data_IF_314230404366
#
_entry.id   IF_314230404366
#
_cell.length_a   1.000
_cell.length_b   1.000
_cell.length_c   1.000
_cell.angle_alpha   90.00
_cell.angle_beta   90.00
_cell.angle_gamma   90.00
#
_symmetry.space_group_name_H-M   'P 1'
#
loop_
_entity.id
_entity.type
_entity.pdbx_description
1 polymer ?
#
# COMPACT_ATOMS: atom_id res chain seq x y z
N UNK A 1 6.28 -13.33 6.59
CA UNK A 1 5.95 -12.35 8.05
C UNK A 1 4.33 -12.72 8.40
N UNK A 2 4.66 -13.19 9.51
CA UNK A 2 3.03 -13.37 10.27
C UNK A 2 2.32 -12.29 10.60
N UNK A 3 1.67 -11.87 9.44
CA UNK A 3 0.73 -10.61 10.09
C UNK A 3 -0.26 -11.05 10.99
N UNK A 4 -0.04 -11.01 11.83
CA UNK A 4 -1.28 -11.23 13.36
C UNK A 4 -2.77 -11.18 12.63
N UNK A 5 -3.60 -11.81 12.52
CA UNK A 5 -5.29 -11.77 11.98
C UNK A 5 -5.77 -10.23 12.80
N UNK A 6 -6.60 -9.65 12.20
CA UNK A 6 -7.44 -8.64 12.81
C UNK A 6 -7.83 -9.36 14.68
N UNK A 7 -7.14 -7.75 15.33
CA UNK A 7 -7.92 -8.45 16.55
C UNK A 7 -9.55 -8.16 16.35
N UNK A 8 -10.50 -9.03 17.58
CA UNK A 8 -11.75 -8.90 17.94
C UNK A 8 -12.17 -7.09 17.83
N UNK A 9 -13.26 -6.75 17.12
CA UNK A 9 -13.64 -5.41 16.75
C UNK A 9 -13.86 -4.93 18.37
N UNK A 10 -13.05 -3.92 19.08
CA UNK A 10 -13.51 -3.37 20.15
C UNK A 10 -14.97 -2.13 20.00
N UNK A 11 -15.57 -2.14 21.17
CA UNK A 11 -16.77 -1.36 21.33
C UNK A 11 -16.60 0.49 21.29
N UNK A 12 -15.06 0.17 20.52
CA UNK A 12 -14.65 2.00 20.36
C UNK A 12 -13.84 1.79 19.29
N UNK A 13 -14.54 1.69 17.96
CA UNK A 13 -14.00 1.96 16.55
C UNK A 13 -12.63 3.00 16.53
N UNK A 14 -12.83 4.42 17.28
CA UNK A 14 -11.51 5.31 16.75
C UNK A 14 -10.67 5.24 17.98
N UNK A 15 -10.84 4.24 19.14
CA UNK A 15 -10.09 3.56 19.63
C UNK A 15 -8.60 2.37 18.88
N UNK A 16 -9.43 1.58 18.29
CA UNK A 16 -9.46 1.11 17.10
C UNK A 16 -8.37 1.90 16.01
N UNK A 17 -8.66 2.70 15.91
CA UNK A 17 -7.83 3.45 14.41
C UNK A 17 -6.84 3.82 14.81
N UNK A 18 -6.47 4.45 16.31
CA UNK A 18 -5.58 5.22 16.87
C UNK A 18 -4.51 3.78 17.14
N UNK A 19 -4.81 2.79 17.79
CA UNK A 19 -4.35 1.58 17.50
C UNK A 19 -3.62 0.96 16.69
N UNK A 20 -4.17 1.21 15.75
CA UNK A 20 -4.14 0.91 14.06
C UNK A 20 -2.80 2.26 13.54
N UNK A 21 -3.08 3.25 14.09
CA UNK A 21 -2.07 4.37 13.60
C UNK A 21 -1.01 3.93 14.68
N UNK A 22 -0.57 3.72 15.56
CA UNK A 22 0.22 3.47 16.32
C UNK A 22 1.21 2.08 15.93
N UNK A 23 0.57 1.08 15.43
CA UNK A 23 1.22 0.39 14.88
C UNK A 23 1.66 0.67 13.52
N UNK A 24 0.85 0.98 12.69
CA UNK A 24 1.00 1.75 11.94
C UNK A 24 2.98 2.41 11.87
N UNK A 25 2.84 3.47 12.85
CA UNK A 25 4.28 4.50 12.94
C UNK A 25 5.27 3.17 13.16
N UNK A 26 5.38 2.45 14.28
CA UNK A 26 5.92 1.13 14.60
C UNK A 26 6.21 0.45 12.75
N UNK A 27 5.69 0.14 12.08
CA UNK A 27 5.93 -1.02 10.99
C UNK A 27 6.93 0.16 9.96
N UNK A 28 6.64 1.33 9.86
CA UNK A 28 7.06 2.33 9.25
C UNK A 28 8.45 2.73 9.60
N UNK A 29 8.80 2.41 10.85
CA UNK A 29 9.95 2.68 10.97
C UNK A 29 11.18 1.62 11.66
N UNK A 30 10.20 0.28 11.36
CA UNK A 30 11.10 -0.77 11.62
C UNK A 30 12.34 -1.35 10.76
N UNK A 31 12.98 -2.11 11.46
CA UNK A 31 14.46 -2.55 10.84
C UNK A 31 14.02 -2.93 8.92
N UNK A 32 12.82 -3.26 8.78
CA UNK A 32 12.50 -3.31 7.30
C UNK A 32 11.44 -2.85 7.03
N UNK A 33 11.31 -1.89 7.79
CA UNK A 33 9.81 -0.40 7.62
C UNK A 33 10.25 0.07 6.07
N UNK A 34 9.26 0.70 5.54
CA UNK A 34 9.32 1.59 4.23
C UNK A 34 10.37 2.80 4.63
N UNK A 35 10.61 2.92 5.80
CA UNK A 35 11.87 4.13 5.58
C UNK A 35 12.91 3.51 5.85
N UNK A 36 13.05 2.13 6.16
CA UNK A 36 14.59 1.70 6.11
C UNK A 36 14.71 1.19 4.90
N UNK A 37 14.33 1.25 3.90
CA UNK A 37 14.20 0.79 2.54
C UNK A 37 15.01 1.64 1.76
N UNK A 38 16.84 1.23 1.57
CA UNK A 38 17.91 2.53 1.00
C UNK A 38 17.98 2.35 -0.18
N UNK A 39 18.25 1.10 -0.41
CA UNK A 39 18.71 0.28 -1.98
C UNK A 39 18.30 -0.36 -2.26
N UNK A 40 17.33 -0.63 -3.74
CA UNK A 40 16.61 -1.69 -4.37
C UNK A 40 17.91 -1.76 -5.55
N UNK A 41 18.96 -3.09 -5.26
CA UNK A 41 19.87 -3.55 -6.56
C UNK A 41 18.95 -4.77 -7.33
N UNK A 42 18.70 -4.17 -8.83
CA UNK A 42 18.31 -5.38 -9.61
C UNK A 42 19.53 -6.35 -10.04
N UNK A 43 19.98 -7.44 -10.23
CA UNK A 43 20.67 -8.88 -10.26
C UNK A 43 20.93 -8.51 -12.16
N UNK A 44 21.87 -8.38 -12.94
CA UNK A 44 21.95 -9.57 -14.02
C UNK A 44 21.26 -10.71 -14.37
N UNK A 45 20.28 -11.07 -15.45
CA UNK A 45 20.03 -11.82 -15.98
C UNK A 45 20.57 -13.01 -15.53
N UNK A 46 19.90 -14.07 -14.87
CA UNK A 46 20.09 -15.57 -14.40
C UNK A 46 20.80 -15.58 -13.58
N UNK A 47 21.10 -14.57 -12.78
CA UNK A 47 21.92 -14.66 -11.29
C UNK A 47 21.03 -14.52 -10.17
N UNK A 48 21.18 -14.68 -9.05
CA UNK A 48 20.78 -15.45 -8.22
C UNK A 48 21.23 -14.32 -7.01
N UNK A 49 20.28 -14.03 -5.78
CA UNK A 49 20.51 -13.29 -5.07
C UNK A 49 21.81 -14.30 -3.76
N UNK A 50 22.58 -13.56 -3.59
CA UNK A 50 23.52 -13.99 -2.22
C UNK A 50 23.87 -12.85 -1.07
N UNK A 51 22.65 -13.53 -0.06
CA UNK A 51 22.72 -12.36 0.53
C UNK A 51 23.66 -12.18 1.82
N UNK A 52 24.52 -13.92 1.49
CA UNK A 52 25.82 -13.22 2.91
C UNK A 52 27.47 -12.65 2.14
N UNK A 53 27.38 -12.50 0.75
CA UNK A 53 28.07 -11.98 0.02
C UNK A 53 27.36 -9.91 -0.15
N UNK A 54 26.42 -9.92 -0.41
CA UNK A 54 25.48 -8.81 -0.10
C UNK A 54 25.36 -7.97 1.27
N UNK A 55 25.81 -8.90 2.12
CA UNK A 55 25.54 -8.40 3.51
C UNK A 55 27.08 -7.77 4.24
N UNK A 56 28.17 -8.71 3.88
CA UNK A 56 29.69 -8.53 3.61
C UNK A 56 30.07 -7.55 3.63
N UNK A 57 30.25 -6.50 4.82
CA UNK A 57 31.13 -4.96 4.55
C UNK A 57 30.01 -4.10 5.06
N UNK A 58 28.44 -4.41 5.07
CA UNK A 58 27.60 -3.12 5.57
C UNK A 58 27.73 -3.20 7.34
N UNK A 59 27.50 -1.86 7.48
CA UNK A 59 26.81 -1.93 9.07
C UNK A 59 26.12 -2.59 9.63
N UNK A 60 26.03 -2.59 10.99
CA UNK A 60 25.41 -3.67 12.03
C UNK A 60 23.79 -3.52 11.68
N UNK A 61 23.59 -2.35 11.20
CA UNK A 61 22.31 -1.59 11.14
C UNK A 61 21.26 -1.94 9.82
N UNK A 62 22.39 -2.32 8.84
CA UNK A 62 21.94 -2.65 7.55
C UNK A 62 21.65 -4.38 7.80
N UNK A 63 20.18 -4.77 6.78
CA UNK A 63 19.67 -5.81 6.31
C UNK A 63 19.29 -6.16 5.48
N UNK A 64 19.32 -7.31 4.83
CA UNK A 64 19.40 -7.35 3.14
C UNK A 64 18.80 -8.63 2.76
N UNK A 65 17.05 -8.41 1.89
CA UNK A 65 16.67 -9.37 1.68
C UNK A 65 16.01 -9.41 -0.07
N UNK A 66 16.34 -10.98 -0.30
CA UNK A 66 15.89 -11.00 -1.86
C UNK A 66 15.10 -10.19 -2.15
N UNK A 67 14.42 -10.57 -3.13
CA UNK A 67 13.45 -9.93 -4.36
C UNK A 67 13.76 -10.84 -5.10
N UNK A 68 12.14 -10.49 -6.01
CA UNK A 68 11.36 -11.17 -7.51
C UNK A 68 10.54 -10.54 -8.21
N UNK A 69 10.91 -9.76 -9.49
CA UNK A 69 9.28 -9.98 -9.99
C UNK A 69 9.56 -10.17 -11.18
N UNK A 70 8.47 -9.90 -12.12
CA UNK A 70 8.65 -10.41 -13.70
C UNK A 70 8.58 -9.65 -14.71
N UNK A 71 10.00 -9.44 -15.46
CA UNK A 71 10.59 -8.45 -16.18
C UNK A 71 9.38 -8.32 -17.33
N UNK A 72 8.84 -7.30 -17.63
CA UNK A 72 7.47 -6.60 -18.78
C UNK A 72 7.84 -7.19 -19.95
N UNK A 73 9.24 -7.17 -20.67
CA UNK A 73 9.56 -7.11 -22.05
C UNK A 73 9.70 -8.33 -22.36
N UNK A 74 10.21 -9.50 -21.06
CA UNK A 74 10.63 -10.78 -21.22
C UNK A 74 9.32 -11.61 -20.83
N UNK A 75 9.17 -11.36 -19.89
CA UNK A 75 8.48 -12.11 -19.17
C UNK A 75 9.11 -13.32 -18.20
N UNK A 76 10.34 -13.00 -17.85
CA UNK A 76 11.34 -13.68 -17.29
C UNK A 76 11.32 -13.07 -15.58
N UNK A 77 11.64 -14.35 -14.81
CA UNK A 77 11.85 -13.42 -13.46
C UNK A 77 13.26 -12.70 -13.50
N UNK A 78 13.10 -11.54 -12.93
CA UNK A 78 14.02 -10.67 -12.23
C UNK A 78 14.08 -10.97 -10.83
N UNK A 79 15.50 -11.40 -10.63
CA UNK A 79 15.86 -11.11 -9.28
C UNK A 79 16.57 -10.08 -9.02
N UNK A 80 16.67 -9.42 -7.20
CA UNK A 80 17.26 -8.29 -6.61
C UNK A 80 17.15 -8.42 -5.28
N UNK A 81 18.16 -7.54 -4.57
CA UNK A 81 18.80 -7.33 -3.53
C UNK A 81 17.57 -6.30 -2.93
N UNK A 82 16.95 -6.26 -1.80
CA UNK A 82 16.59 -4.93 -1.29
C UNK A 82 17.89 -4.83 0.31
N UNK A 83 18.31 -3.53 0.22
CA UNK A 83 18.55 -3.39 1.28
C UNK A 83 18.03 -2.10 2.53
N UNK A 84 18.32 -2.67 3.94
CA UNK A 84 17.25 -2.17 4.58
C UNK A 84 18.17 -1.36 6.25
N UNK A 85 18.39 -0.63 5.88
CA UNK A 85 19.18 0.66 7.17
C UNK A 85 18.28 1.38 8.50
N UNK A 86 18.13 0.33 9.43
CA UNK A 86 17.51 0.80 10.30
C UNK A 86 17.58 1.84 11.05
N UNK A 87 18.93 2.63 10.52
CA UNK A 87 19.46 3.85 11.29
C UNK A 87 19.64 5.01 9.81
N UNK A 88 18.61 4.58 8.88
CA UNK A 88 18.24 5.58 7.86
C UNK A 88 18.27 6.91 7.78
N UNK A 89 18.70 8.28 7.54
CA UNK A 89 18.22 9.59 8.00
C UNK A 89 16.65 9.59 7.58
N UNK A 90 16.15 8.85 6.75
CA UNK A 90 14.56 8.86 6.79
C UNK A 90 13.97 8.17 8.13
N UNK A 91 14.47 7.63 8.76
CA UNK A 91 13.86 6.83 10.03
C UNK A 91 14.37 7.78 11.09
N UNK A 92 15.80 8.57 11.18
CA UNK A 92 15.91 9.51 12.13
C UNK A 92 14.82 10.64 12.02
N UNK A 93 15.06 10.92 10.67
CA UNK A 93 13.92 12.71 10.82
C UNK A 93 12.41 12.35 10.42
N UNK A 94 11.76 11.05 10.48
CA UNK A 94 10.65 10.94 10.22
C UNK A 94 9.73 11.27 11.84
N UNK A 95 9.00 12.11 11.65
CA UNK A 95 8.37 11.93 13.04
C UNK A 95 6.45 11.26 12.87
N UNK A 96 6.16 11.49 12.10
CA UNK A 96 4.86 10.95 11.37
C UNK A 96 4.00 10.82 10.59
N UNK A 97 3.13 10.23 10.01
CA UNK A 97 2.09 10.62 8.72
C UNK A 97 1.03 11.21 9.62
N UNK A 98 0.63 12.11 9.18
CA UNK A 98 -0.13 13.21 9.33
C UNK A 98 -1.84 12.54 9.14
N UNK A 99 -3.03 12.48 9.77
CA UNK A 99 -4.23 11.91 9.03
C UNK A 99 -5.02 13.15 9.70
N UNK A 100 -6.35 12.83 8.60
CA UNK A 100 -7.48 13.35 8.70
C UNK A 100 -8.15 12.79 10.40
N UNK A 101 -8.96 13.42 11.36
CA UNK A 101 -9.61 13.14 12.48
C UNK A 101 -10.41 11.78 11.67
N UNK A 102 -10.50 10.94 12.82
CA UNK A 102 -11.46 10.19 12.35
C UNK A 102 -12.91 10.32 12.54
N UNK A 103 -13.41 9.79 11.37
CA UNK A 103 -14.84 10.48 10.77
C UNK A 103 -15.40 8.82 10.48
N UNK A 104 -16.77 8.55 11.22
CA UNK A 104 -17.26 7.20 10.68
C UNK A 104 -18.14 7.00 10.10
N UNK A 105 -18.63 8.45 9.61
CA UNK A 105 -19.42 8.59 7.84
C UNK A 105 -18.36 8.18 6.84
N UNK A 106 -16.97 7.96 6.82
CA UNK A 106 -16.16 7.20 6.24
C UNK A 106 -15.49 5.37 6.29
N UNK A 107 -16.53 4.85 7.19
CA UNK A 107 -16.70 3.61 7.37
C UNK A 107 -17.95 3.28 6.48
N UNK A 108 -17.56 2.58 5.29
CA UNK A 108 -18.61 2.10 3.69
C UNK A 108 -18.99 0.66 4.15
N UNK A 109 -19.80 0.56 4.35
CA UNK A 109 -20.22 -1.15 3.65
C UNK A 109 -20.77 -1.25 2.37
N UNK A 110 -19.82 -1.88 1.36
CA UNK A 110 -20.07 -2.02 -0.17
C UNK A 110 -20.75 -3.56 -0.51
N UNK A 111 -20.95 -3.97 -1.52
CA UNK A 111 -21.23 -4.99 -2.10
C UNK A 111 -20.21 -5.39 -2.92
N UNK A 112 -19.82 -6.58 -2.86
CA UNK A 112 -18.38 -7.10 -3.49
C UNK A 112 -18.76 -8.54 -4.16
N UNK A 113 -18.61 -8.78 -5.95
CA UNK A 113 -19.18 -9.27 -6.85
C UNK A 113 -17.54 -9.95 -7.37
N UNK A 114 -17.43 -11.67 -7.19
CA UNK A 114 -16.81 -12.20 -7.80
C UNK A 114 -16.44 -11.91 -9.26
N UNK A 115 -15.75 -12.14 -9.90
CA UNK A 115 -15.51 -12.36 -11.48
C UNK A 115 -15.33 -13.30 -11.55
N UNK A 116 -16.07 -14.46 -12.34
CA UNK A 116 -15.28 -15.81 -13.00
C UNK A 116 -14.43 -15.63 -14.01
N UNK A 117 -13.44 -16.79 -13.39
CA UNK A 117 -11.47 -16.03 -14.31
C UNK A 117 -11.17 -14.90 -13.39
N UNK A 118 -9.76 -15.53 -13.17
CA UNK A 118 -8.53 -14.81 -12.47
C UNK A 118 -8.99 -13.60 -14.05
N UNK A 119 -9.91 -12.13 -13.74
CA UNK A 119 -9.43 -10.85 -14.00
C UNK A 119 -8.07 -10.47 -14.14
N UNK A 120 -7.78 -10.30 -14.96
CA UNK A 120 -6.41 -9.61 -15.30
C UNK A 120 -6.64 -8.10 -15.26
N UNK A 121 -6.33 -7.24 -14.66
CA UNK A 121 -6.38 -5.59 -14.76
C UNK A 121 -4.69 -4.91 -14.86
N UNK A 122 -4.76 -4.35 -16.07
CA UNK A 122 -3.02 -3.77 -16.12
C UNK A 122 -3.51 -2.16 -14.89
N UNK A 123 -2.36 -2.16 -13.99
CA UNK A 123 -1.83 -1.15 -12.78
C UNK A 123 -0.49 -0.55 -13.62
N UNK A 124 -1.11 0.83 -14.30
CA UNK A 124 0.18 1.51 -14.01
C UNK A 124 1.09 1.77 -13.15
N UNK A 125 2.78 1.29 -12.72
CA UNK A 125 3.12 2.06 -11.91
C UNK A 125 4.26 3.07 -12.39
N UNK A 126 3.91 3.60 -10.63
CA UNK A 126 5.10 5.20 -10.51
C UNK A 126 5.98 5.02 -11.57
N UNK A 127 7.08 4.33 -11.63
CA UNK A 127 8.38 4.23 -12.20
C UNK A 127 8.62 3.28 -13.52
N UNK A 128 7.19 2.66 -14.19
CA UNK A 128 7.64 1.59 -15.31
C UNK A 128 7.55 2.63 -16.37
N UNK A 129 7.26 4.17 -16.20
CA UNK A 129 7.35 5.00 -17.46
C UNK A 129 5.88 4.85 -18.15
N UNK A 130 4.68 4.29 -17.86
CA UNK A 130 3.59 4.72 -18.24
C UNK A 130 3.72 2.44 -18.50
N UNK A 131 4.21 2.04 -18.30
CA UNK A 131 4.44 0.41 -18.15
C UNK A 131 3.18 0.50 -17.79
N UNK A 132 2.49 -1.26 -17.58
CA UNK A 132 1.46 -1.50 -16.97
C UNK A 132 2.31 -2.97 -16.21
N UNK A 133 1.76 -3.41 -14.82
CA UNK A 133 1.62 -4.44 -14.82
C UNK A 133 0.48 -5.20 -14.49
N UNK A 134 0.21 -6.60 -15.17
CA UNK A 134 -1.44 -6.97 -14.44
C UNK A 134 -1.30 -7.33 -13.25
N UNK A 135 -2.24 -6.92 -12.86
CA UNK A 135 -2.95 -7.73 -11.34
C UNK A 135 -3.77 -8.31 -11.63
N UNK A 136 -4.25 -9.36 -10.43
CA UNK A 136 -5.25 -10.08 -10.75
C UNK A 136 -6.65 -9.55 -9.80
N UNK A 137 -7.26 -9.01 -10.34
CA UNK A 137 -8.91 -8.34 -9.71
C UNK A 137 -9.38 -9.54 -9.68
N UNK A 138 -9.85 -10.15 -8.10
CA UNK A 138 -10.73 -11.78 -7.90
C UNK A 138 -12.91 -10.87 -8.12
N UNK A 139 -12.37 -9.65 -8.12
CA UNK A 139 -14.12 -9.46 -8.16
C UNK A 139 -14.25 -7.69 -8.08
N UNK A 140 -15.49 -7.17 -8.51
CA UNK A 140 -15.99 -6.11 -8.41
C UNK A 140 -16.89 -5.49 -7.00
N UNK A 141 -16.30 -4.00 -6.41
CA UNK A 141 -16.81 -3.83 -4.85
C UNK A 141 -17.59 -2.46 -5.94
N UNK A 142 -18.55 -2.33 -5.35
CA UNK A 142 -19.80 -1.29 -5.98
C UNK A 142 -20.08 -1.01 -4.39
N UNK A 143 -20.19 0.11 -4.55
CA UNK A 143 -20.74 1.32 -3.60
C UNK A 143 -21.45 2.76 -4.00
N UNK A 144 -22.09 2.99 -3.02
CA UNK A 144 -22.69 4.93 -3.54
C UNK A 144 -21.81 5.60 -2.51
N UNK A 145 -21.41 6.84 -2.54
CA UNK A 145 -20.93 7.94 -1.76
C UNK A 145 -21.25 9.12 -2.21
N UNK A 146 -22.32 10.11 -1.61
CA UNK A 146 -22.90 11.09 -1.60
C UNK A 146 -23.31 11.08 -2.97
N UNK A 147 -24.42 9.92 -2.95
CA UNK A 147 -24.97 9.76 -4.36
C UNK A 147 -24.65 9.13 -6.00
N UNK A 148 -23.33 9.33 -5.90
CA UNK A 148 -22.52 9.07 -6.47
C UNK A 148 -22.32 7.49 -6.75
N UNK A 149 -22.56 6.92 -7.68
CA UNK A 149 -22.10 5.20 -7.80
C UNK A 149 -20.69 4.95 -8.07
N UNK A 150 -20.22 3.99 -7.44
CA UNK A 150 -18.88 3.95 -8.12
C UNK A 150 -18.68 2.19 -8.33
N UNK A 151 -18.35 1.48 -9.00
CA UNK A 151 -17.56 0.15 -9.21
C UNK A 151 -15.77 0.21 -9.52
N UNK A 152 -15.56 -0.65 -7.99
CA UNK A 152 -14.09 -0.01 -7.46
C UNK A 152 -13.38 -1.84 -8.21
N UNK A 153 -12.48 -1.81 -8.47
CA UNK A 153 -10.99 -2.80 -8.53
C UNK A 153 -10.19 -2.90 -7.48
N UNK A 154 -10.42 -3.85 -6.23
CA UNK A 154 -9.59 -4.38 -5.76
C UNK A 154 -8.87 -5.01 -6.21
N UNK A 155 -7.29 -5.19 -5.76
CA UNK A 155 -6.46 -6.82 -6.07
C UNK A 155 -6.39 -7.60 -5.30
N UNK A 156 -6.10 -8.93 -5.79
CA UNK A 156 -5.39 -9.85 -4.71
C UNK A 156 -4.00 -9.46 -4.16
N UNK A 157 -3.70 -9.10 -3.16
CA UNK A 157 -2.35 -8.90 -2.65
C UNK A 157 -1.98 -9.63 -1.09
N UNK A 158 -1.29 -11.06 -1.66
CA UNK A 158 -1.21 -12.42 -1.07
C UNK A 158 -2.62 -12.76 -0.06
N UNK A 159 -3.65 -12.91 -0.76
CA UNK A 159 -4.92 -13.11 -0.16
C UNK A 159 -5.80 -12.06 0.63
N UNK A 160 -4.84 -11.33 0.38
CA UNK A 160 -6.16 -9.57 1.37
C UNK A 160 -6.47 -8.64 -0.32
N UNK A 161 -7.84 -8.21 -0.14
CA UNK A 161 -7.87 -7.44 -1.07
C UNK A 161 -7.24 -6.04 -0.81
N UNK A 162 -6.34 -5.33 -1.58
CA UNK A 162 -6.22 -4.03 -1.69
C UNK A 162 -6.10 -3.10 -2.69
N UNK A 163 -7.07 -1.94 -2.36
CA UNK A 163 -8.08 -1.32 -3.28
C UNK A 163 -6.64 0.13 -3.23
N UNK A 164 -6.65 0.44 -4.72
CA UNK A 164 -5.09 1.35 -4.90
C UNK A 164 -6.54 2.86 -5.34
N UNK A 165 -6.63 4.05 -4.35
CA UNK A 165 -7.69 4.67 -5.32
C UNK A 165 -6.92 6.04 -4.74
N UNK A 166 -7.51 7.26 -6.08
CA UNK A 166 -7.11 8.22 -6.12
C UNK A 166 -8.04 9.66 -5.71
N UNK A 167 -8.35 10.74 -5.48
CA UNK A 167 -9.55 11.58 -5.16
C UNK A 167 -8.70 12.75 -5.46
N UNK A 168 -9.61 14.29 -5.12
CA UNK A 168 -9.22 15.45 -5.13
C UNK A 168 -8.19 16.06 -4.04
N UNK A 169 -7.78 15.00 -3.19
CA UNK A 169 -6.91 15.52 -1.92
C UNK A 169 -5.54 15.53 -2.78
N UNK A 170 -5.04 14.49 -3.72
CA UNK A 170 -3.68 13.74 -4.02
C UNK A 170 -3.04 14.94 -4.76
N UNK A 171 -1.60 15.05 -3.92
CA UNK A 171 -1.30 16.13 -4.49
C UNK A 171 -1.10 17.56 -3.90
N UNK A 172 -2.59 17.64 -3.33
CA UNK A 172 -2.69 18.75 -1.99
C UNK A 172 -2.54 18.28 -0.75
N UNK A 173 -3.06 17.96 0.18
CA UNK A 173 -3.29 17.15 1.37
C UNK A 173 -3.64 16.12 2.08
N UNK A 174 -2.99 15.40 0.99
CA UNK A 174 -2.73 13.92 0.85
C UNK A 174 -1.84 13.58 -0.39
N UNK A 175 -0.94 12.55 -0.32
CA UNK A 175 0.05 11.58 -1.54
C UNK A 175 -0.03 11.55 -2.69
N UNK A 176 0.79 12.25 -3.63
CA UNK A 176 -0.06 12.79 -4.96
C UNK A 176 0.00 11.20 -5.73
N UNK A 177 0.39 10.15 -5.59
CA UNK A 177 -0.05 9.17 -6.37
C UNK A 177 -1.02 8.32 -5.76
N UNK A 178 -2.21 8.93 -5.15
CA UNK A 178 -2.82 8.11 -4.22
C UNK A 178 -2.66 7.60 -2.88
N UNK A 179 -3.72 6.47 -2.57
CA UNK A 179 -3.58 6.16 -1.73
C UNK A 179 -4.23 4.77 -1.29
N UNK A 180 -4.04 4.22 -0.47
CA UNK A 180 -4.14 2.51 -0.59
C UNK A 180 -4.66 2.13 0.91
N UNK A 181 -5.86 1.16 0.53
CA UNK A 181 -6.82 0.75 1.48
C UNK A 181 -7.00 -1.20 1.36
N UNK A 182 -6.66 -1.57 2.39
CA UNK A 182 -7.03 -2.86 2.72
C UNK A 182 -8.83 -3.27 3.21
N UNK A 183 -8.78 -4.06 2.28
CA UNK A 183 -10.78 -4.28 2.19
C UNK A 183 -10.91 -5.46 3.03
N UNK A 184 -12.00 -5.00 3.85
CA UNK A 184 -12.09 -5.99 5.37
C UNK A 184 -13.55 -6.65 4.50
N UNK A 185 -13.41 -8.44 4.27
CA UNK A 185 -14.46 -9.10 4.11
C UNK A 185 -16.42 -9.27 5.26
N UNK A 186 -17.06 -8.86 5.22
CA UNK A 186 -18.08 -8.82 6.23
C UNK A 186 -18.58 -10.12 6.15
N UNK A 187 -18.33 -11.00 6.57
CA UNK A 187 -18.71 -12.72 7.16
C UNK A 187 -17.82 -13.85 6.86
N UNK A 188 -18.36 -15.02 7.33
CA UNK A 188 -17.58 -16.10 7.04
C UNK A 188 -17.52 -16.68 5.88
N UNK A 189 -18.27 -16.45 4.74
CA UNK A 189 -17.56 -17.23 3.44
C UNK A 189 -16.91 -16.22 2.83
N UNK A 190 -15.66 -16.45 2.73
CA UNK A 190 -14.94 -16.02 2.49
C UNK A 190 -14.45 -15.91 1.17
N UNK A 191 -14.08 -14.60 0.38
CA UNK A 191 -13.42 -14.28 -1.00
C UNK A 191 -14.21 -15.06 -2.36
N UNK A 192 -15.04 -16.44 -1.86
CA UNK A 192 -15.24 -16.92 -3.07
C UNK A 192 -16.44 -16.62 -3.94
N UNK A 193 -17.70 -15.43 -3.02
CA UNK A 193 -18.92 -15.75 -3.63
C UNK A 193 -19.14 -14.18 -3.41
N UNK A 194 -20.38 -13.64 -4.05
CA UNK A 194 -20.84 -12.53 -3.72
C UNK A 194 -20.92 -11.95 -1.81
N UNK A 195 -20.68 -10.81 -1.99
CA UNK A 195 -20.85 -10.60 -0.35
C UNK A 195 -20.93 -9.35 0.01
N UNK A 196 -20.67 -9.03 1.58
CA UNK A 196 -20.26 -7.39 1.78
C UNK A 196 -18.95 -7.71 2.49
N UNK A 197 -18.46 -6.22 1.76
CA UNK A 197 -17.28 -5.59 2.23
C UNK A 197 -17.23 -4.70 3.23
N UNK A 198 -16.53 -4.02 3.91
CA UNK A 198 -16.27 -2.86 4.65
C UNK A 198 -15.22 -2.00 3.85
N UNK A 199 -15.26 -0.51 3.80
CA UNK A 199 -13.80 0.26 3.33
C UNK A 199 -13.90 1.09 4.47
N UNK A 200 -13.11 0.91 5.12
CA UNK A 200 -12.91 2.02 6.49
C UNK A 200 -11.77 2.79 5.90
N UNK A 201 -12.27 4.31 5.25
CA UNK A 201 -11.24 5.28 4.80
C UNK A 201 -10.52 5.70 5.75
N UNK A 202 -10.91 5.93 6.66
CA UNK A 202 -10.15 6.10 8.06
C UNK A 202 -8.41 5.56 7.95
N UNK A 203 -8.40 4.01 7.28
CA UNK A 203 -7.34 3.37 7.35
C UNK A 203 -6.71 3.53 6.12
N UNK A 204 -6.96 4.73 5.44
CA UNK A 204 -6.99 4.63 3.70
C UNK A 204 -5.21 5.23 4.38
N UNK A 205 -4.08 4.63 3.73
CA UNK A 205 -2.76 4.71 3.93
C UNK A 205 -1.66 5.37 2.73
N UNK A 206 -0.92 6.17 2.86
CA UNK A 206 0.42 6.34 1.80
C UNK A 206 0.57 5.42 1.57
N UNK A 207 0.75 5.10 0.11
CA UNK A 207 1.67 3.97 -0.02
C UNK A 207 3.07 3.81 0.03
N UNK A 208 4.02 2.69 -0.04
CA UNK A 208 5.25 2.44 0.09
C UNK A 208 5.98 3.86 -0.28
N UNK A 209 5.68 3.90 -1.68
CA UNK A 209 6.65 5.01 -2.84
C UNK A 209 6.51 6.12 -2.05
N UNK A 210 5.77 6.52 -1.00
CA UNK A 210 5.62 7.80 -0.61
C UNK A 210 6.77 7.94 0.71
N UNK A 211 7.54 6.77 1.21
CA UNK A 211 8.57 6.79 1.98
C UNK A 211 9.65 6.56 1.50
N UNK A 212 10.20 5.85 0.45
CA UNK A 212 11.52 5.61 -0.69
C UNK A 212 11.40 5.30 -1.37
N UNK A 213 11.99 6.16 -2.90
CA UNK A 213 12.14 6.14 -4.01
C UNK A 213 12.50 4.43 -4.83
N UNK A 214 12.69 4.08 -3.26
CA UNK A 214 13.05 2.40 -3.87
C UNK A 214 11.98 1.56 -4.00
N UNK A 215 10.42 1.92 -3.83
CA UNK A 215 9.47 1.49 -4.59
C UNK A 215 8.65 1.60 -5.45
N UNK A 216 8.04 0.63 -6.34
CA UNK A 216 7.14 1.13 -7.27
C UNK A 216 5.88 0.53 -7.18
N UNK A 217 4.96 1.62 -7.03
CA UNK A 217 4.31 0.95 -6.67
C UNK A 217 2.62 1.17 -7.79
N UNK A 218 1.97 0.29 -7.80
CA UNK A 218 0.62 1.00 -8.64
C UNK A 218 0.01 1.56 -8.49
N UNK A 219 -0.31 2.87 -9.74
CA UNK A 219 -1.33 4.16 -9.89
C UNK A 219 -2.95 3.57 -9.76
N UNK A 220 -3.54 4.81 -8.88
CA UNK A 220 -5.01 4.39 -9.14
C UNK A 220 -5.57 4.09 -10.83
N UNK A 221 -6.17 3.47 -10.79
CA UNK A 221 -6.65 3.33 -11.98
C UNK A 221 -7.60 3.53 -12.21
N UNK A 222 -8.59 3.95 -13.73
CA UNK A 222 -9.18 5.00 -13.82
C UNK A 222 -10.84 4.94 -12.96
N UNK A 223 -11.26 3.44 -12.98
CA UNK A 223 -12.43 3.65 -12.04
C UNK A 223 -12.33 3.44 -10.67
N UNK A 224 -10.99 3.83 -10.41
CA UNK A 224 -11.06 4.08 -8.92
C UNK A 224 -10.67 5.16 -8.25
N UNK A 225 -10.88 6.27 -9.16
CA UNK A 225 -10.68 7.70 -8.91
C UNK A 225 -11.76 8.23 -8.44
N UNK A 226 -12.29 9.15 -7.17
CA UNK A 226 -13.60 9.10 -6.67
C UNK A 226 -13.53 10.71 -7.29
N UNK A 227 -14.46 11.11 -7.46
CA UNK A 227 -14.59 13.06 -7.76
C UNK A 227 -15.06 13.57 -6.52
N UNK A 228 -15.17 13.05 -5.33
CA UNK A 228 -14.78 14.22 -4.06
C UNK A 228 -14.08 13.74 -3.32
N UNK A 229 -13.39 14.48 -2.37
CA UNK A 229 -12.19 14.57 -1.70
C UNK A 229 -13.06 13.17 -0.63
N UNK A 230 -12.03 12.47 -0.50
CA UNK A 230 -11.91 11.68 0.80
C UNK A 230 -10.92 11.81 1.92
N UNK A 231 -11.65 12.88 2.62
CA UNK A 231 -11.31 13.72 3.46
C UNK A 231 -11.13 12.64 5.23
N UNK A 232 -10.40 10.95 4.91
CA UNK A 232 -10.02 10.29 5.62
C UNK A 232 -8.63 9.71 5.68
N UNK A 233 -8.41 9.32 6.63
CA UNK A 233 -7.10 8.31 6.84
C UNK A 233 -5.93 9.17 6.64
N UNK A 234 -4.84 8.57 5.96
CA UNK A 234 -2.91 9.26 5.83
C UNK A 234 -3.27 10.52 5.09
N UNK A 235 -2.24 11.44 5.66
CA UNK A 235 -2.27 12.81 4.82
C UNK A 235 -0.90 12.46 4.36
N UNK A 236 0.15 13.36 4.34
CA UNK A 236 1.21 13.17 4.02
C UNK A 236 2.36 12.71 5.16
N UNK A 237 3.56 12.17 4.96
CA UNK A 237 4.64 12.37 5.25
C UNK A 237 5.05 13.39 5.98
N UNK A 238 5.53 13.78 7.56
CA UNK A 238 5.92 14.72 7.87
C UNK A 238 7.52 14.41 8.62
N UNK A 239 8.75 15.15 8.01
CA UNK A 239 9.96 15.01 8.69
C UNK A 239 10.15 16.03 9.42
N UNK A 240 11.46 16.15 10.23
CA UNK A 240 12.12 17.42 10.77
C UNK A 240 13.18 18.16 9.73
N UNK A 241 12.91 19.42 10.14
CA UNK A 241 13.10 20.42 9.15
C UNK A 241 11.71 21.16 8.24
N UNK A 242 11.11 20.20 7.80
CA UNK A 242 9.93 20.44 7.19
C UNK A 242 9.75 20.11 5.80
N UNK A 243 11.14 19.22 5.79
CA UNK A 243 11.37 18.47 4.37
C UNK A 243 10.09 17.13 4.11
N UNK A 244 9.27 17.48 3.28
CA UNK A 244 8.16 16.68 2.92
C UNK A 244 9.15 15.56 2.15
N UNK A 245 8.89 14.33 2.43
CA UNK A 245 9.10 13.08 2.30
C UNK A 245 8.63 12.58 0.48
N UNK A 246 9.62 12.92 -0.13
CA UNK A 246 9.84 12.96 -1.31
C UNK A 246 8.56 12.64 -2.18
N UNK A 247 7.90 14.14 -2.46
CA UNK A 247 6.88 14.77 -3.08
C UNK A 247 7.61 14.37 -4.56
N UNK A 248 6.84 13.58 -5.10
CA UNK A 248 7.02 13.19 -6.75
C UNK A 248 5.37 13.73 -7.63
#
# INVERSE_FOLDING_TARGET
MSVSGPAAPSDDPQRDWEAWRAERHRSLTGPTGNLSLVETRWLPAGELPDLDAARAGQPDTVSVTALERTDLVTGEPEHGLRFWDANSPAVQDFERVDAFPYDPDWVLDATYTPVEGARRVAFEHLRDNGGTREKVVPGDIALTVDGTAYTLSAFDDDGTLLLVFGDPTNGDSTYGAGRFLFVEHLGAEEAAGEGRVRLDFNRAFVPPCGFSDQYNCPMPPRQNRFHLPVEAGEKLPLFRDGAAGTAH
#
